data_IF_361615785768
#
_entry.id   IF_361615785768
#
_cell.length_a   1.000
_cell.length_b   1.000
_cell.length_c   1.000
_cell.angle_alpha   90.00
_cell.angle_beta   90.00
_cell.angle_gamma   90.00
#
_symmetry.space_group_name_H-M   'P 1'
#
loop_
_entity.id
_entity.type
_entity.pdbx_description
1 polymer ?
#
# COMPACT_ATOMS: atom_id res chain seq x y z
N UNK A 1 -11.93 4.49 -15.99
CA UNK A 1 -10.37 3.63 -15.81
C UNK A 1 -10.22 2.24 -15.66
N UNK A 2 -9.76 1.26 -16.47
CA UNK A 2 -9.21 0.16 -16.08
C UNK A 2 -8.40 -0.45 -14.84
N UNK A 3 -8.72 -1.06 -14.12
CA UNK A 3 -8.09 -1.39 -13.28
C UNK A 3 -6.49 -2.03 -13.16
N UNK A 4 -5.76 -1.97 -13.26
CA UNK A 4 -4.44 -2.04 -13.69
C UNK A 4 -3.29 -2.94 -12.83
N UNK A 5 -3.90 -3.23 -11.64
CA UNK A 5 -3.12 -3.80 -10.87
C UNK A 5 -3.52 -5.18 -10.28
N UNK A 6 -3.23 -6.17 -11.72
CA UNK A 6 -3.40 -7.67 -10.67
C UNK A 6 -2.80 -8.12 -9.78
N UNK A 7 -1.56 -7.68 -9.77
CA UNK A 7 -0.25 -8.22 -8.69
C UNK A 7 0.75 -7.02 -8.43
N UNK A 8 1.01 -7.57 -7.40
CA UNK A 8 1.95 -6.57 -6.85
C UNK A 8 3.61 -6.40 -7.44
N UNK A 9 4.21 -5.39 -7.74
CA UNK A 9 5.48 -5.61 -8.09
C UNK A 9 6.20 -5.96 -7.05
N UNK A 10 7.10 -7.15 -7.77
CA UNK A 10 8.04 -7.97 -6.80
C UNK A 10 9.30 -6.67 -6.35
N UNK A 11 10.12 -6.06 -7.07
CA UNK A 11 10.75 -4.96 -6.54
C UNK A 11 10.01 -4.10 -5.55
N UNK A 12 8.90 -3.46 -5.45
CA UNK A 12 8.31 -3.13 -4.47
C UNK A 12 8.24 -3.46 -3.25
N UNK A 13 8.13 -4.55 -3.60
CA UNK A 13 7.70 -5.59 -2.21
C UNK A 13 9.20 -5.81 -1.53
N UNK A 14 10.19 -6.08 -2.45
CA UNK A 14 11.69 -6.10 -1.74
C UNK A 14 11.90 -4.28 -0.92
N UNK A 15 11.39 -3.19 -1.71
CA UNK A 15 12.11 -2.08 -1.17
C UNK A 15 10.83 -1.65 0.56
N UNK A 16 9.91 -1.98 -0.15
CA UNK A 16 9.02 -1.59 1.55
C UNK A 16 9.35 -2.41 2.26
N UNK A 17 10.08 -3.74 2.47
CA UNK A 17 10.25 -5.27 3.38
C UNK A 17 11.36 -4.92 3.10
N UNK A 18 12.51 -4.43 3.05
CA UNK A 18 13.71 -4.38 3.25
C UNK A 18 14.02 -3.83 5.21
N UNK A 19 13.08 -2.49 5.32
CA UNK A 19 13.19 -2.51 6.76
C UNK A 19 12.84 -3.25 7.80
N UNK A 20 12.57 -4.50 7.52
CA UNK A 20 12.09 -5.47 8.35
C UNK A 20 10.62 -5.29 9.55
N UNK A 21 10.03 -4.16 9.27
CA UNK A 21 8.61 -3.85 9.82
C UNK A 21 8.12 -5.37 10.04
N UNK A 22 7.38 -5.19 11.44
CA UNK A 22 6.74 -6.15 11.79
C UNK A 22 5.22 -5.85 11.64
N UNK A 23 4.99 -6.66 10.42
CA UNK A 23 4.01 -6.13 9.78
C UNK A 23 3.05 -7.45 10.00
N UNK A 24 1.20 -7.80 10.30
CA UNK A 24 0.45 -8.94 9.90
C UNK A 24 0.41 -9.26 8.69
N UNK A 25 0.23 -10.43 7.98
CA UNK A 25 0.06 -10.82 6.45
C UNK A 25 -1.09 -9.51 6.11
N UNK A 26 -2.19 -9.41 6.55
CA UNK A 26 -3.53 -8.31 6.09
C UNK A 26 -2.41 -6.79 6.24
N UNK A 27 -1.82 -6.17 7.02
CA UNK A 27 -1.39 -5.13 7.21
C UNK A 27 -0.29 -5.31 5.96
N UNK A 28 0.42 -6.09 5.82
CA UNK A 28 1.46 -6.24 4.33
C UNK A 28 0.83 -6.13 3.20
N UNK A 29 -0.24 -6.66 3.21
CA UNK A 29 -1.24 -6.73 1.56
C UNK A 29 -1.37 -5.26 1.50
N UNK A 30 -2.03 -4.56 2.46
CA UNK A 30 -2.71 -3.17 2.47
C UNK A 30 -1.39 -2.45 2.18
N UNK A 31 -0.72 -2.64 2.55
CA UNK A 31 0.57 -1.49 1.99
C UNK A 31 0.95 -1.57 0.62
N UNK A 32 1.34 -2.72 0.93
CA UNK A 32 1.54 -3.20 -1.00
C UNK A 32 0.71 -2.58 -2.09
N UNK A 33 -0.79 -3.16 -1.74
CA UNK A 33 -1.64 -2.42 -2.63
C UNK A 33 -1.57 -0.94 -2.93
N UNK A 34 -1.58 -0.58 -1.66
CA UNK A 34 -1.46 1.42 -1.56
C UNK A 34 -0.13 1.44 -2.26
N UNK A 35 0.71 1.24 -1.81
CA UNK A 35 2.37 1.44 -3.14
C UNK A 35 2.53 1.60 -4.01
N UNK A 36 1.70 0.36 -4.70
CA UNK A 36 1.96 0.07 -6.63
C UNK A 36 0.54 0.84 -7.02
N UNK A 37 -0.44 1.28 -6.10
CA UNK A 37 -1.59 1.88 -6.43
C UNK A 37 -0.99 3.53 -6.50
N UNK A 38 -0.35 3.88 -5.31
CA UNK A 38 0.69 5.32 -5.72
C UNK A 38 1.44 5.48 -6.78
N UNK A 39 2.03 4.32 -7.11
CA UNK A 39 2.93 4.42 -8.43
C UNK A 39 2.59 4.18 -9.78
N UNK A 40 0.86 3.59 -9.81
CA UNK A 40 0.98 3.44 -11.14
C UNK A 40 0.01 4.72 -11.42
N UNK A 41 -1.10 5.34 -10.38
CA UNK A 41 -1.83 6.37 -10.32
C UNK A 41 -1.68 7.73 -10.68
N UNK A 42 -2.07 8.19 -12.28
CA UNK A 42 -1.33 9.53 -12.45
C UNK A 42 -2.64 10.53 -12.18
N UNK A 43 -4.26 10.00 -11.56
CA UNK A 43 -5.17 10.55 -10.96
C UNK A 43 -4.55 11.75 -9.57
N UNK A 44 -4.98 12.19 -9.11
CA UNK A 44 -5.50 13.08 -7.87
C UNK A 44 -5.27 11.64 -6.66
N UNK A 45 -4.02 11.88 -5.91
CA UNK A 45 -3.97 10.52 -5.21
C UNK A 45 -5.12 10.17 -3.95
N UNK A 46 -6.19 10.24 -4.09
CA UNK A 46 -7.64 10.19 -3.14
C UNK A 46 -7.26 8.53 -2.77
N UNK A 47 -7.57 8.16 -1.60
CA UNK A 47 -8.25 6.60 -1.05
C UNK A 47 -8.95 6.22 -2.27
N UNK A 48 -10.16 6.48 -2.16
CA UNK A 48 -11.20 5.98 -3.50
C UNK A 48 -10.07 5.42 -4.98
N UNK A 49 -9.54 6.41 -5.26
CA UNK A 49 -8.81 6.83 -6.57
C UNK A 49 -7.78 5.69 -7.09
N UNK A 50 -7.02 5.80 -5.77
CA UNK A 50 -5.82 4.57 -5.35
C UNK A 50 -6.41 3.55 -5.43
N UNK A 51 -7.25 2.98 -4.45
CA UNK A 51 -8.17 1.63 -4.35
C UNK A 51 -9.02 1.51 -5.93
N UNK A 52 -9.44 2.03 -6.95
CA UNK A 52 -9.68 1.87 -7.64
C UNK A 52 -8.81 1.82 -8.78
N UNK A 53 -7.31 1.58 -8.80
CA UNK A 53 -6.09 0.64 -9.50
C UNK A 53 -6.16 -0.73 -9.06
N UNK A 54 -6.73 -1.29 -8.09
CA UNK A 54 -6.83 -3.01 -7.46
C UNK A 54 -7.79 -3.50 -8.45
N UNK A 55 -7.71 -5.00 -8.82
CA UNK A 55 -8.69 -5.43 -9.71
C UNK A 55 -9.03 -6.01 -7.98
N UNK A 56 -8.37 -6.37 -7.41
CA UNK A 56 -8.86 -6.78 -5.79
C UNK A 56 -8.96 -5.72 -5.07
N UNK A 57 -9.89 -4.39 -5.46
CA UNK A 57 -9.59 -3.58 -4.13
C UNK A 57 -10.52 -3.95 -3.05
N UNK A 58 -10.23 -3.25 -2.16
CA UNK A 58 -11.37 -3.69 -0.52
C UNK A 58 -11.80 -2.31 -0.46
N UNK A 59 -12.87 -2.42 0.66
CA UNK A 59 -13.66 -1.10 1.03
C UNK A 59 -12.14 -0.02 1.61
N UNK A 60 -13.15 1.32 1.21
CA UNK A 60 -11.84 2.10 1.32
C UNK A 60 -11.72 2.55 3.11
N UNK A 61 -12.80 2.36 3.59
CA UNK A 61 -12.58 2.73 5.02
C UNK A 61 -11.68 1.33 5.45
N UNK A 62 -11.53 0.06 5.31
CA UNK A 62 -10.20 -0.53 5.61
C UNK A 62 -9.04 -0.18 5.03
N UNK A 63 -9.04 0.83 3.76
CA UNK A 63 -7.43 1.29 3.20
C UNK A 63 -6.85 2.45 4.34
N UNK A 64 -8.35 3.46 4.78
CA UNK A 64 -7.80 4.09 5.45
C UNK A 64 -7.46 3.92 6.85
N UNK A 65 -8.16 2.05 7.49
CA UNK A 65 -7.54 2.29 8.65
C UNK A 65 -5.89 1.39 8.62
N UNK A 66 -5.58 1.34 7.34
CA UNK A 66 -4.65 0.66 6.91
C UNK A 66 -3.52 1.93 7.41
N UNK A 67 -3.53 3.03 6.67
CA UNK A 67 -3.39 4.70 6.93
C UNK A 67 -3.20 4.99 8.32
N UNK A 68 -4.26 5.01 9.14
CA UNK A 68 -4.20 5.27 10.49
C UNK A 68 -4.39 4.98 11.68
N UNK A 69 -4.33 3.33 11.35
CA UNK A 69 -4.38 2.49 12.70
C UNK A 69 -3.59 1.33 12.61
N UNK A 70 -2.46 1.24 11.73
CA UNK A 70 -1.99 0.14 11.81
C UNK A 70 -0.21 0.54 12.52
N UNK A 71 -0.09 -0.62 12.92
CA UNK A 71 1.37 -0.68 13.95
C UNK A 71 2.62 0.68 13.82
N UNK A 72 2.56 0.84 12.19
CA UNK A 72 3.85 1.56 11.89
C UNK A 72 3.55 2.65 11.72
N UNK A 73 4.73 3.61 11.95
CA UNK A 73 4.79 5.16 11.66
C UNK A 73 5.63 5.42 10.26
N UNK A 74 5.22 6.15 9.67
CA UNK A 74 5.58 7.36 8.61
C UNK A 74 6.93 6.97 8.41
N UNK A 75 7.90 7.54 9.58
CA UNK A 75 9.18 7.36 9.47
C UNK A 75 9.60 5.95 10.08
N UNK A 76 8.95 4.47 10.00
CA UNK A 76 9.49 3.37 9.83
C UNK A 76 9.70 2.96 8.60
N UNK A 77 8.86 3.25 7.92
CA UNK A 77 8.81 3.56 5.95
C UNK A 77 10.31 3.98 5.32
N UNK A 78 10.18 5.55 5.50
CA UNK A 78 11.25 6.19 5.47
C UNK A 78 12.62 6.11 5.59
N UNK A 79 12.94 5.97 7.25
CA UNK A 79 14.16 5.99 7.47
C UNK A 79 15.15 4.48 7.06
N UNK A 80 14.50 3.32 6.95
CA UNK A 80 14.87 2.04 6.29
C UNK A 80 16.05 1.42 7.19
N UNK A 81 15.84 1.90 8.44
CA UNK A 81 15.87 1.94 9.96
C UNK A 81 15.09 1.02 11.02
N UNK A 82 15.13 -0.40 11.00
CA UNK A 82 14.54 -1.02 12.25
C UNK A 82 16.05 -1.39 13.17
#
# INVERSE_FOLDING_TARGET
MLRRIVTNSVELVKFIFAPGLTLSRPQKQHLLNLADALVVSEERKTIANLNRQLVEAKDDLSVHHTMRDSPWQAQDVRAGRC
#
